data_IF_795848753056
#
_entry.id   IF_795848753056
#
_cell.length_a   1.000
_cell.length_b   1.000
_cell.length_c   1.000
_cell.angle_alpha   90.00
_cell.angle_beta   90.00
_cell.angle_gamma   90.00
#
_symmetry.space_group_name_H-M   'P 1'
#
loop_
_entity.id
_entity.type
_entity.pdbx_description
1 polymer ?
#
# COMPACT_ATOMS: atom_id res chain seq x y z
N UNK A 1 31.88 -3.85 -7.16
CA UNK A 1 31.14 -2.75 -7.02
C UNK A 1 29.24 -3.20 -6.75
N UNK A 2 28.73 -2.99 -6.31
CA UNK A 2 27.28 -3.02 -6.16
C UNK A 2 26.72 -2.18 -7.81
N UNK A 3 25.61 -2.69 -8.13
CA UNK A 3 24.96 -1.82 -8.76
C UNK A 3 24.65 -0.47 -8.80
N UNK A 4 24.14 -0.29 -7.51
CA UNK A 4 23.92 1.41 -6.78
C UNK A 4 24.75 1.85 -6.21
N UNK A 5 26.22 1.73 -6.09
CA UNK A 5 27.57 2.45 -5.98
C UNK A 5 27.72 2.74 -7.59
N UNK A 6 27.44 1.91 -8.40
CA UNK A 6 28.08 2.34 -9.77
C UNK A 6 26.39 3.73 -10.84
N UNK A 7 25.96 3.16 -9.97
CA UNK A 7 24.37 4.10 -10.25
C UNK A 7 25.08 5.84 -10.20
N UNK A 8 25.49 5.84 -8.87
CA UNK A 8 25.68 7.24 -7.80
C UNK A 8 26.93 7.24 -8.34
N UNK A 9 28.12 6.66 -9.23
CA UNK A 9 29.11 7.39 -9.29
C UNK A 9 28.95 7.94 -10.44
N UNK A 10 27.80 7.38 -11.81
CA UNK A 10 27.34 7.96 -13.09
C UNK A 10 26.36 8.75 -13.09
N UNK A 11 26.33 9.38 -11.94
CA UNK A 11 25.80 10.48 -12.38
C UNK A 11 24.18 9.89 -11.34
N UNK A 12 24.25 9.17 -11.00
CA UNK A 12 22.59 8.78 -10.52
C UNK A 12 21.51 7.84 -11.69
N UNK A 13 20.71 7.63 -11.62
CA UNK A 13 19.34 6.98 -12.13
C UNK A 13 19.03 8.01 -13.39
N UNK A 14 19.17 9.03 -13.22
CA UNK A 14 19.08 9.54 -14.64
C UNK A 14 19.90 10.20 -15.51
N UNK A 15 21.32 10.13 -14.94
CA UNK A 15 22.49 10.16 -15.44
C UNK A 15 22.53 8.98 -16.40
N UNK A 16 22.90 7.39 -15.58
CA UNK A 16 23.02 6.14 -16.16
C UNK A 16 21.54 6.40 -17.25
N UNK A 17 20.30 6.36 -17.63
CA UNK A 17 19.22 6.43 -18.34
C UNK A 17 19.52 7.11 -19.35
N UNK A 18 20.15 8.21 -19.47
CA UNK A 18 20.47 9.53 -20.46
C UNK A 18 21.88 9.06 -21.34
N UNK A 19 22.95 7.99 -20.32
CA UNK A 19 23.95 7.87 -21.14
C UNK A 19 24.40 6.89 -21.49
N UNK A 20 23.22 5.66 -20.98
CA UNK A 20 23.28 4.71 -21.83
C UNK A 20 21.88 3.89 -22.35
N UNK A 21 21.12 5.07 -22.81
CA UNK A 21 19.68 4.78 -23.87
C UNK A 21 18.63 3.74 -23.00
N UNK A 22 19.20 3.62 -21.76
CA UNK A 22 17.64 3.32 -20.79
C UNK A 22 16.85 4.18 -20.26
N UNK A 23 15.69 3.74 -20.21
CA UNK A 23 14.35 4.37 -19.70
C UNK A 23 14.43 4.27 -17.93
N UNK A 24 14.65 5.47 -17.62
CA UNK A 24 14.93 5.73 -15.90
C UNK A 24 14.21 5.12 -15.30
N UNK A 25 12.54 4.88 -15.37
CA UNK A 25 11.96 3.86 -14.99
C UNK A 25 12.08 2.46 -14.85
N UNK A 26 13.13 2.23 -15.66
CA UNK A 26 13.86 0.64 -15.55
C UNK A 26 14.99 0.65 -15.07
N UNK A 27 16.09 1.89 -14.88
CA UNK A 27 17.05 1.82 -13.73
C UNK A 27 16.41 2.08 -12.50
N UNK A 28 15.29 2.53 -12.57
CA UNK A 28 15.28 2.99 -11.28
C UNK A 28 14.42 1.57 -10.39
N UNK A 29 13.90 0.73 -11.19
CA UNK A 29 13.25 -0.49 -10.84
C UNK A 29 14.63 -1.51 -10.68
N UNK A 30 15.77 -1.48 -10.82
CA UNK A 30 16.93 -2.10 -10.80
C UNK A 30 17.13 -1.44 -9.46
N UNK A 31 17.62 -0.12 -9.30
CA UNK A 31 17.90 0.21 -8.58
C UNK A 31 17.36 -0.34 -7.19
N UNK A 32 16.32 -0.22 -6.90
CA UNK A 32 14.91 -0.20 -5.74
C UNK A 32 14.67 -2.05 -5.57
N UNK A 33 15.37 -3.25 -6.60
CA UNK A 33 15.70 -4.66 -6.45
C UNK A 33 13.93 -4.45 -6.69
N UNK A 34 13.13 -3.77 -7.18
CA UNK A 34 11.62 -3.83 -8.03
C UNK A 34 11.53 -5.23 -8.60
N UNK A 35 12.65 -5.54 -9.33
CA UNK A 35 13.05 -6.60 -10.90
C UNK A 35 14.31 -6.74 -10.88
N UNK A 36 14.71 -7.59 -11.84
CA UNK A 36 16.11 -7.82 -11.98
C UNK A 36 15.94 -7.46 -13.28
N UNK A 37 17.27 -7.56 -13.74
CA UNK A 37 17.70 -6.94 -15.41
C UNK A 37 17.28 -8.70 -16.22
N UNK A 38 16.66 -8.00 -17.15
CA UNK A 38 16.67 -9.54 -18.28
C UNK A 38 17.91 -9.66 -18.37
N UNK A 39 18.53 -10.68 -19.42
CA UNK A 39 19.72 -11.74 -19.49
C UNK A 39 20.56 -10.29 -20.77
N UNK A 40 19.53 -10.03 -21.90
CA UNK A 40 20.39 -8.58 -23.06
C UNK A 40 20.64 -7.06 -22.20
N UNK A 41 19.82 -6.95 -21.22
CA UNK A 41 19.59 -5.73 -20.32
C UNK A 41 21.56 -6.07 -19.36
N UNK A 42 21.42 -7.52 -19.11
CA UNK A 42 22.23 -7.92 -17.83
C UNK A 42 23.68 -7.38 -18.57
N UNK A 43 23.97 -8.40 -19.75
CA UNK A 43 24.86 -8.16 -20.82
C UNK A 43 25.45 -6.98 -21.45
N UNK A 44 24.56 -6.01 -21.44
CA UNK A 44 24.66 -4.50 -21.81
C UNK A 44 25.65 -3.85 -20.57
N UNK A 45 24.90 -4.40 -19.21
CA UNK A 45 25.42 -3.13 -18.50
C UNK A 45 26.70 -3.92 -17.82
N UNK A 46 26.88 -5.42 -17.98
CA UNK A 46 27.83 -5.59 -17.81
C UNK A 46 29.23 -4.70 -18.74
N UNK A 47 29.04 -5.09 -20.10
CA UNK A 47 29.70 -4.03 -20.94
C UNK A 47 30.02 -2.83 -20.98
N UNK A 48 28.71 -1.95 -20.04
CA UNK A 48 28.76 -0.75 -19.68
C UNK A 48 29.43 -0.14 -18.69
N UNK A 49 30.19 -1.24 -17.75
CA UNK A 49 30.34 -1.06 -16.86
C UNK A 49 31.85 -1.64 -16.64
N UNK A 50 32.24 -2.42 -17.38
CA UNK A 50 33.50 -2.92 -17.67
C UNK A 50 33.57 -3.92 -16.77
N UNK A 51 32.49 -5.00 -16.08
CA UNK A 51 32.26 -5.96 -15.11
C UNK A 51 32.95 -5.10 -13.88
N UNK A 52 32.52 -4.48 -13.71
CA UNK A 52 32.85 -3.53 -12.20
C UNK A 52 31.94 -3.97 -11.43
N UNK A 53 30.51 -4.25 -11.88
CA UNK A 53 29.12 -4.85 -11.03
C UNK A 53 29.39 -6.32 -10.98
N UNK A 54 29.48 -6.70 -9.73
CA UNK A 54 29.18 -7.77 -8.91
C UNK A 54 27.69 -8.42 -9.58
N UNK A 55 27.63 -8.75 -9.98
CA UNK A 55 26.25 -9.48 -10.98
C UNK A 55 25.93 -10.69 -9.83
N UNK A 56 26.71 -11.90 -9.56
CA UNK A 56 26.30 -12.60 -7.88
C UNK A 56 26.19 -12.24 -7.26
N UNK A 57 26.62 -11.12 -6.46
CA UNK A 57 26.28 -10.67 -5.22
C UNK A 57 25.00 -9.68 -5.74
N UNK A 58 24.36 -9.12 -6.65
CA UNK A 58 23.67 -8.91 -7.04
C UNK A 58 22.37 -9.37 -7.40
N UNK A 59 22.21 -10.50 -7.85
CA UNK A 59 21.81 -11.41 -7.48
C UNK A 59 21.04 -12.37 -6.29
N UNK A 60 22.59 -12.24 -5.16
CA UNK A 60 21.81 -12.92 -3.90
C UNK A 60 21.01 -11.69 -3.32
N UNK A 61 20.95 -10.46 -3.20
CA UNK A 61 20.57 -9.40 -2.76
C UNK A 61 19.42 -9.27 -3.40
N UNK A 62 18.69 -9.22 -4.54
CA UNK A 62 17.62 -9.35 -5.22
C UNK A 62 16.79 -10.54 -4.75
N UNK A 63 17.38 -11.57 -4.39
CA UNK A 63 16.64 -12.94 -3.85
C UNK A 63 16.37 -13.02 -2.47
N UNK A 64 17.17 -12.36 -1.36
CA UNK A 64 17.31 -11.99 -0.39
C UNK A 64 16.22 -11.14 -0.20
N UNK A 65 16.09 -9.97 -0.86
CA UNK A 65 15.23 -8.93 -0.69
C UNK A 65 13.54 -9.54 -1.52
N UNK A 66 13.58 -10.18 -2.29
CA UNK A 66 12.13 -10.86 -3.01
C UNK A 66 11.79 -11.47 -1.91
N UNK A 67 12.46 -12.35 -0.85
CA UNK A 67 12.35 -13.71 0.49
C UNK A 67 11.40 -12.64 1.63
N UNK A 68 12.42 -11.16 1.88
CA UNK A 68 11.91 -10.59 2.77
C UNK A 68 10.31 -9.81 2.66
N UNK A 69 10.34 -9.86 1.41
CA UNK A 69 9.22 -9.28 0.67
C UNK A 69 7.92 -10.47 0.74
N UNK A 70 8.41 -11.69 0.71
CA UNK A 70 7.61 -13.01 0.85
C UNK A 70 7.29 -13.28 2.35
N UNK A 71 8.20 -12.96 3.71
CA UNK A 71 8.20 -13.65 4.64
C UNK A 71 7.44 -13.01 5.80
N UNK A 72 6.99 -11.64 5.08
CA UNK A 72 5.66 -10.79 5.43
C UNK A 72 6.10 -10.11 7.03
N UNK A 73 6.63 -8.42 6.56
CA UNK A 73 6.15 -7.99 7.54
C UNK A 73 6.13 -6.21 6.77
N UNK A 74 5.52 -6.27 5.54
CA UNK A 74 5.02 -5.14 5.34
C UNK A 74 4.58 -5.17 3.86
N UNK A 75 3.00 -6.07 3.73
CA UNK A 75 2.57 -5.43 2.83
C UNK A 75 2.24 -3.98 2.90
N UNK A 76 2.56 -3.14 2.13
CA UNK A 76 2.22 -1.61 2.04
C UNK A 76 0.81 -2.40 1.55
N UNK A 77 -0.29 -1.96 2.68
CA UNK A 77 -1.52 -1.85 2.30
C UNK A 77 -1.88 -0.47 1.83
N UNK A 78 -2.02 -0.47 0.64
CA UNK A 78 -2.09 -0.23 -0.38
C UNK A 78 -3.25 1.54 0.39
N UNK A 79 -2.99 2.46 0.92
CA UNK A 79 -4.26 2.76 2.22
C UNK A 79 -5.12 2.83 1.25
N UNK A 80 -6.53 2.31 1.19
CA UNK A 80 -7.75 2.08 0.36
C UNK A 80 -8.11 3.53 0.56
N UNK A 81 -8.33 3.83 -0.98
CA UNK A 81 -8.67 5.53 -1.03
C UNK A 81 -10.21 5.46 -0.30
N UNK A 82 -10.20 7.02 0.32
CA UNK A 82 -11.02 6.82 1.35
C UNK A 82 -12.77 7.15 1.04
N UNK A 83 -12.46 8.09 -0.64
CA UNK A 83 -14.06 7.89 -1.66
C UNK A 83 -14.65 6.70 -1.83
N UNK A 84 -13.78 5.48 -1.59
CA UNK A 84 -14.15 4.20 -1.99
C UNK A 84 -15.73 3.63 -1.03
N UNK A 85 -16.91 3.50 -1.79
CA UNK A 85 -18.28 2.91 -0.83
C UNK A 85 -17.43 1.36 0.28
N UNK A 86 -17.68 1.41 1.11
CA UNK A 86 -17.69 0.10 1.67
C UNK A 86 -19.13 -0.75 1.28
N UNK A 87 -19.03 -1.32 0.08
CA UNK A 87 -20.27 -2.45 -0.06
C UNK A 87 -20.03 -3.69 0.04
N UNK A 88 -18.95 -4.42 0.35
CA UNK A 88 -18.64 -5.89 0.36
C UNK A 88 -17.83 -5.87 1.76
N UNK A 89 -18.14 -7.29 1.92
CA UNK A 89 -17.12 -7.82 3.45
C UNK A 89 -16.05 -7.68 3.39
N UNK A 90 -15.43 -8.12 1.69
CA UNK A 90 -13.78 -7.86 1.91
C UNK A 90 -13.20 -6.33 1.59
N UNK A 91 -14.43 -5.35 1.52
CA UNK A 91 -13.63 -4.27 1.28
C UNK A 91 -13.45 -3.76 3.37
N UNK A 92 -14.48 -4.40 3.75
CA UNK A 92 -14.06 -3.94 5.39
C UNK A 92 -13.53 -4.54 5.98
N UNK A 93 -13.18 -5.59 5.52
CA UNK A 93 -12.09 -6.53 6.34
C UNK A 93 -10.85 -5.72 6.15
N UNK A 94 -10.56 -5.30 4.68
CA UNK A 94 -9.40 -4.95 4.28
C UNK A 94 -9.01 -3.84 5.16
N UNK A 95 -10.21 -2.85 5.19
CA UNK A 95 -10.18 -1.51 6.36
C UNK A 95 -10.03 -1.83 7.80
N UNK A 96 -10.32 -3.18 8.29
CA UNK A 96 -9.77 -3.07 9.92
C UNK A 96 -8.28 -3.57 9.44
N UNK A 97 -8.13 -4.75 8.88
CA UNK A 97 -6.74 -5.14 8.54
C UNK A 97 -5.56 -4.16 8.13
N UNK A 98 -6.21 -3.22 7.87
CA UNK A 98 -5.60 -1.23 7.91
C UNK A 98 -5.23 -0.91 8.77
N UNK A 99 -6.04 -0.91 9.99
CA UNK A 99 -5.99 -0.06 10.78
C UNK A 99 -5.26 -0.97 12.40
N UNK A 100 -4.54 -2.03 11.95
CA UNK A 100 -4.11 -3.46 12.79
C UNK A 100 -5.09 -4.17 13.68
N UNK A 101 -6.64 -4.29 12.98
CA UNK A 101 -7.24 -4.83 13.86
C UNK A 101 -8.26 -5.97 13.25
N UNK A 102 -8.48 -7.20 14.19
CA UNK A 102 -9.01 -8.38 13.83
C UNK A 102 -10.23 -8.29 12.22
N UNK A 103 -9.96 -8.54 11.16
CA UNK A 103 -11.11 -8.59 10.74
C UNK A 103 -11.64 -9.51 10.76
N UNK A 104 -11.88 -10.52 11.42
CA UNK A 104 -13.03 -11.54 11.62
C UNK A 104 -13.61 -11.15 12.31
N UNK A 105 -13.74 -10.06 13.54
CA UNK A 105 -14.80 -8.99 13.73
C UNK A 105 -15.87 -8.86 12.91
N UNK A 106 -15.25 -8.34 11.71
CA UNK A 106 -16.59 -7.98 10.37
C UNK A 106 -17.46 -8.81 9.98
N UNK A 107 -16.90 -10.57 10.55
CA UNK A 107 -17.96 -11.61 10.47
C UNK A 107 -19.17 -11.57 10.81
N UNK A 108 -19.48 -10.81 12.41
CA UNK A 108 -20.05 -10.53 13.16
C UNK A 108 -21.35 -9.52 12.65
N UNK A 109 -22.21 -9.43 12.01
CA UNK A 109 -23.11 -8.51 12.33
C UNK A 109 -22.72 -7.52 10.64
N UNK A 110 -21.54 -8.12 10.14
CA UNK A 110 -21.12 -6.86 8.79
C UNK A 110 -22.44 -7.26 8.00
N UNK A 111 -22.36 -8.55 7.31
CA UNK A 111 -22.93 -8.54 6.32
C UNK A 111 -24.35 -7.85 6.34
N UNK A 112 -24.96 -7.41 7.12
CA UNK A 112 -26.22 -6.73 7.70
C UNK A 112 -26.13 -5.70 7.53
N UNK A 113 -24.78 -5.00 7.91
CA UNK A 113 -24.50 -3.32 7.59
C UNK A 113 -24.42 -3.33 6.65
N UNK A 114 -23.38 -3.47 6.15
CA UNK A 114 -23.13 -3.52 4.29
C UNK A 114 -23.94 -3.56 3.73
N UNK A 115 -25.18 -4.29 3.81
CA UNK A 115 -25.84 -4.09 2.72
C UNK A 115 -26.99 -2.96 3.07
N UNK A 116 -26.71 -2.28 4.13
CA UNK A 116 -27.30 -1.13 4.16
C UNK A 116 -26.07 -0.05 3.60
N UNK A 117 -25.08 0.07 4.27
CA UNK A 117 -24.36 0.98 3.76
C UNK A 117 -24.11 0.95 1.83
N UNK A 118 -24.16 0.14 1.23
CA UNK A 118 -24.72 -0.29 -0.21
C UNK A 118 -25.62 0.95 -0.49
N UNK A 119 -26.38 0.91 0.18
CA UNK A 119 -27.71 1.78 -0.28
C UNK A 119 -27.49 3.10 0.18
N UNK A 120 -27.10 3.24 1.12
CA UNK A 120 -26.57 4.70 2.08
C UNK A 120 -24.92 5.35 1.55
N UNK A 121 -24.14 4.36 0.65
CA UNK A 121 -22.97 5.03 0.18
C UNK A 121 -21.79 5.28 1.30
N UNK A 122 -21.88 4.30 2.24
CA UNK A 122 -20.52 4.79 2.99
C UNK A 122 -19.80 4.82 2.28
N UNK A 123 -18.67 6.05 3.25
CA UNK A 123 -17.27 5.79 2.35
C UNK A 123 -16.39 4.75 3.39
N UNK A 124 -15.01 4.34 2.79
CA UNK A 124 -14.17 4.25 3.62
C UNK A 124 -13.46 5.13 4.76
N UNK A 125 -13.35 6.59 4.42
CA UNK A 125 -13.23 7.65 4.94
C UNK A 125 -13.97 7.94 6.33
N UNK A 126 -15.35 7.68 5.97
CA UNK A 126 -16.33 8.15 6.90
C UNK A 126 -16.30 6.71 8.13
N UNK A 127 -15.97 5.38 7.63
CA UNK A 127 -15.84 4.14 8.56
C UNK A 127 -14.55 4.70 9.07
N UNK A 128 -13.04 5.19 9.13
CA UNK A 128 -12.09 5.49 9.67
C UNK A 128 -12.48 6.22 10.64
N UNK A 129 -13.79 7.62 10.42
CA UNK A 129 -13.87 8.52 11.14
C UNK A 129 -14.60 8.23 12.40
N UNK A 130 -15.40 7.43 12.28
CA UNK A 130 -16.39 6.40 13.11
C UNK A 130 -14.88 5.87 14.41
N UNK A 131 -14.30 4.72 13.40
CA UNK A 131 -13.26 4.40 14.17
C UNK A 131 -12.75 4.98 15.42
N UNK A 132 -11.69 5.95 14.73
CA UNK A 132 -10.75 7.04 15.33
C UNK A 132 -11.66 7.44 16.63
N UNK A 133 -13.18 8.11 16.20
CA UNK A 133 -13.70 8.65 17.40
C UNK A 133 -14.42 7.70 18.39
N UNK A 134 -14.90 6.35 18.43
CA UNK A 134 -14.51 5.33 19.10
C UNK A 134 -13.80 4.72 19.87
N UNK A 135 -12.21 5.43 19.11
CA UNK A 135 -11.27 5.12 19.78
C UNK A 135 -11.08 5.96 20.94
N UNK A 136 -11.16 7.42 20.41
CA UNK A 136 -10.95 8.84 21.52
C UNK A 136 -12.01 8.56 22.62
N UNK A 137 -12.99 8.08 22.31
CA UNK A 137 -14.10 8.09 23.44
C UNK A 137 -14.19 6.56 24.33
N UNK A 138 -12.95 5.90 24.19
CA UNK A 138 -12.70 4.71 24.88
C UNK A 138 -13.74 3.18 25.18
N UNK A 139 -14.36 3.34 23.33
CA UNK A 139 -15.43 2.49 23.41
C UNK A 139 -15.11 1.39 22.45
N UNK A 140 -15.40 0.13 21.77
CA UNK A 140 -15.20 -0.88 21.11
C UNK A 140 -15.38 -0.15 19.71
N UNK A 141 -14.09 -0.02 19.28
CA UNK A 141 -13.81 0.60 17.85
C UNK A 141 -13.72 -0.60 17.07
N UNK A 142 -14.05 -1.80 17.51
CA UNK A 142 -14.30 -3.28 16.49
C UNK A 142 -15.81 -3.75 16.34
N UNK A 143 -16.67 -3.06 17.06
CA UNK A 143 -18.07 -3.13 16.78
C UNK A 143 -18.33 -2.48 15.63
N UNK A 144 -19.12 -3.29 14.70
CA UNK A 144 -19.91 -2.30 14.05
C UNK A 144 -20.93 -1.87 13.67
N UNK A 145 -21.65 -2.08 14.65
CA UNK A 145 -23.61 -1.42 15.64
C UNK A 145 -22.87 -0.09 16.39
N UNK A 146 -21.80 -0.43 16.45
CA UNK A 146 -21.20 1.51 16.76
C UNK A 146 -20.80 2.15 16.06
N UNK A 147 -19.76 1.35 14.94
CA UNK A 147 -19.30 2.38 13.78
C UNK A 147 -20.40 2.77 13.27
N UNK A 148 -21.53 1.62 12.78
CA UNK A 148 -22.84 2.24 12.17
C UNK A 148 -23.39 3.80 12.46
N UNK A 149 -23.92 3.77 14.04
CA UNK A 149 -24.35 4.27 14.64
C UNK A 149 -23.28 5.87 14.88
N UNK A 150 -22.32 5.67 14.94
CA UNK A 150 -21.18 6.83 14.80
C UNK A 150 -21.19 7.53 13.71
N UNK A 151 -21.32 6.93 12.75
CA UNK A 151 -21.46 7.11 11.04
C UNK A 151 -23.11 8.07 10.63
N UNK A 152 -23.70 7.54 11.41
CA UNK A 152 -25.36 7.92 11.58
C UNK A 152 -25.49 9.05 12.54
N UNK A 153 -24.32 9.25 13.71
CA UNK A 153 -24.61 9.99 14.16
C UNK A 153 -23.66 11.66 13.57
N UNK A 154 -22.49 11.61 12.71
CA UNK A 154 -21.54 12.55 12.35
C UNK A 154 -22.30 12.99 11.07
N UNK A 155 -23.29 11.72 10.27
CA UNK A 155 -23.90 12.63 8.79
C UNK A 155 -25.01 13.46 9.30
N UNK A 156 -26.28 13.13 10.53
CA UNK A 156 -27.11 14.39 11.30
C UNK A 156 -26.13 15.56 11.56
N UNK A 157 -25.25 15.53 12.57
CA UNK A 157 -24.41 16.43 12.67
C UNK A 157 -23.61 17.77 11.93
N UNK A 158 -23.83 17.01 10.71
CA UNK A 158 -22.96 17.61 9.52
C UNK A 158 -24.23 18.53 8.42
N UNK A 159 -25.58 17.21 8.42
CA UNK A 159 -26.82 18.31 8.12
C UNK A 159 -27.23 19.61 8.76
N UNK A 160 -27.41 19.47 10.48
CA UNK A 160 -27.64 20.65 11.37
C UNK A 160 -26.49 21.60 11.34
N UNK A 161 -25.37 21.03 10.83
CA UNK A 161 -24.51 22.46 10.49
C UNK A 161 -24.92 23.21 9.36
N UNK A 162 -25.51 22.86 8.44
CA UNK A 162 -25.56 22.97 7.09
C UNK A 162 -27.00 24.05 7.17
N UNK A 163 -27.93 24.03 8.05
CA UNK A 163 -29.21 24.50 8.59
C UNK A 163 -29.02 25.88 9.40
N UNK A 164 -27.77 26.45 9.93
CA UNK A 164 -26.97 27.18 10.75
C UNK A 164 -26.72 27.92 9.85
#
# INVERSE_FOLDING_TARGET
MTFQEWVDENGGQIGVARKFCFTSSLIGAWYRFERFPRADNLTLLVAYSEGRINVQQWAADFAERQRQRSDGTSVRQNKIKGNLPVNCLSRLKAVFSELGMPAERCNLRGPRFIARWKHSHVTVSEVRDAITVLELKNKDSSDIELIHKEISNARRSALGRLEE
#
